data_IF_942803167337
#
_entry.id   IF_942803167337
#
_cell.length_a   1.000
_cell.length_b   1.000
_cell.length_c   1.000
_cell.angle_alpha   90.00
_cell.angle_beta   90.00
_cell.angle_gamma   90.00
#
_symmetry.space_group_name_H-M   'P 1'
#
loop_
_entity.id
_entity.type
_entity.pdbx_description
1 polymer ?
#
# COMPACT_ATOMS: atom_id res chain seq x y z
N UNK A 1 -6.10 -5.47 -18.80
CA UNK A 1 -6.41 -5.22 -17.62
C UNK A 1 -5.13 -4.71 -16.57
N UNK A 2 -5.16 -3.79 -15.47
CA UNK A 2 -4.50 -3.60 -14.99
C UNK A 2 -4.60 -4.23 -13.81
N UNK A 3 -3.14 -4.47 -13.06
CA UNK A 3 -3.00 -5.31 -12.12
C UNK A 3 -3.05 -4.20 -10.60
N UNK A 4 -3.52 -5.08 -9.51
CA UNK A 4 -3.45 -3.89 -8.28
C UNK A 4 -1.95 -4.64 -7.48
N UNK A 5 -1.06 -3.83 -7.18
CA UNK A 5 0.04 -4.52 -6.68
C UNK A 5 0.34 -3.49 -5.01
N UNK A 6 -0.03 -4.28 -3.90
CA UNK A 6 0.64 -4.16 -2.94
C UNK A 6 2.19 -3.91 -2.43
N UNK A 7 2.66 -2.56 -2.65
CA UNK A 7 3.95 -2.52 -2.31
C UNK A 7 4.33 -1.34 -0.62
N UNK A 8 4.72 -2.42 0.01
CA UNK A 8 4.49 -1.99 1.60
C UNK A 8 5.68 -2.82 2.52
N UNK A 9 6.10 -1.74 3.42
CA UNK A 9 6.69 -2.01 4.69
C UNK A 9 6.25 -2.78 5.34
N UNK A 10 6.33 -3.65 6.14
CA UNK A 10 6.03 -3.85 7.29
C UNK A 10 7.21 -4.33 8.49
N UNK A 11 7.29 -4.13 9.48
CA UNK A 11 8.09 -4.83 10.80
C UNK A 11 8.22 -6.60 10.65
N UNK A 12 8.89 -6.85 11.36
CA UNK A 12 9.18 -8.70 11.38
C UNK A 12 7.69 -9.11 11.92
N UNK A 13 7.21 -8.23 13.22
CA UNK A 13 5.74 -8.98 13.49
C UNK A 13 4.52 -8.37 13.02
N UNK A 14 5.02 -7.68 11.76
CA UNK A 14 3.54 -7.81 10.81
C UNK A 14 2.94 -6.47 10.61
N UNK A 15 3.16 -5.54 11.23
CA UNK A 15 2.83 -4.41 11.02
C UNK A 15 3.22 -2.79 10.31
N UNK A 16 2.20 -2.38 9.68
CA UNK A 16 2.53 -1.59 8.82
C UNK A 16 2.83 -0.44 9.20
N UNK A 17 2.41 0.82 10.74
CA UNK A 17 1.89 1.59 11.03
C UNK A 17 1.95 1.78 12.45
N UNK A 18 2.42 2.36 13.66
CA UNK A 18 2.28 2.34 15.17
C UNK A 18 0.41 2.44 15.09
N UNK A 19 0.37 2.51 16.09
CA UNK A 19 -0.83 2.43 16.70
C UNK A 19 -1.69 4.00 16.21
N UNK A 20 -0.72 5.02 16.18
CA UNK A 20 -1.17 6.86 16.18
C UNK A 20 -0.80 6.59 14.66
N UNK A 21 -1.02 5.62 13.98
CA UNK A 21 -0.67 6.05 12.49
C UNK A 21 1.15 6.09 11.81
N UNK A 22 1.72 6.12 12.61
CA UNK A 22 3.04 6.42 12.72
C UNK A 22 3.57 5.57 11.70
N UNK A 23 4.97 6.33 10.89
CA UNK A 23 5.66 5.31 10.85
C UNK A 23 7.39 5.94 10.73
N UNK A 24 7.54 6.67 11.54
CA UNK A 24 9.03 7.03 12.10
C UNK A 24 9.75 5.92 12.19
N UNK A 25 9.36 4.90 12.69
CA UNK A 25 10.33 3.50 12.75
C UNK A 25 10.88 3.26 11.42
N UNK A 26 10.44 3.61 10.30
CA UNK A 26 10.87 3.34 9.07
C UNK A 26 12.48 4.00 8.98
N UNK A 27 12.25 5.26 9.61
CA UNK A 27 13.51 6.08 9.75
C UNK A 27 14.68 5.42 10.34
N UNK A 28 14.43 4.86 11.24
CA UNK A 28 15.63 4.04 12.11
C UNK A 28 15.82 3.03 11.59
N UNK A 29 15.49 2.65 10.10
CA UNK A 29 16.50 1.39 9.69
C UNK A 29 17.36 1.99 8.69
N UNK A 30 19.05 1.64 9.36
CA UNK A 30 19.93 1.75 7.79
C UNK A 30 19.73 1.22 6.74
N UNK A 31 19.88 2.86 6.41
CA UNK A 31 20.37 2.41 4.93
C UNK A 31 21.45 3.10 4.16
N UNK A 32 22.79 2.81 4.37
CA UNK A 32 24.17 3.39 3.90
C UNK A 32 24.46 3.29 2.94
N UNK A 33 23.56 2.65 1.83
CA UNK A 33 23.74 2.61 0.29
C UNK A 33 22.19 3.18 -0.32
N UNK A 34 22.21 4.03 0.21
CA UNK A 34 20.53 5.04 -0.19
C UNK A 34 19.84 3.56 -1.16
N UNK A 35 19.23 2.78 -1.05
CA UNK A 35 18.38 1.54 -1.56
C UNK A 35 17.30 2.16 -1.55
N UNK A 36 16.77 2.43 -2.95
CA UNK A 36 15.32 2.90 -3.21
C UNK A 36 14.44 1.45 -3.37
N UNK A 37 14.93 0.07 -2.91
CA UNK A 37 14.02 -0.59 -2.29
C UNK A 37 13.42 -0.82 -3.70
N UNK A 38 13.15 -0.35 -5.33
CA UNK A 38 12.48 -0.65 -5.93
C UNK A 38 11.44 0.67 -6.06
N UNK A 39 11.50 1.42 -5.08
CA UNK A 39 10.38 2.27 -4.95
C UNK A 39 10.52 3.38 -6.96
N UNK A 40 11.59 3.54 -7.37
CA UNK A 40 11.62 4.19 -9.06
C UNK A 40 11.00 3.34 -9.98
N UNK A 41 10.53 2.16 -9.81
CA UNK A 41 10.45 0.89 -10.50
C UNK A 41 9.29 0.67 -10.81
N UNK A 42 8.54 1.02 -9.29
CA UNK A 42 7.19 1.11 -9.00
C UNK A 42 6.34 2.10 -9.89
N UNK A 43 6.87 2.94 -9.22
CA UNK A 43 6.57 4.86 -10.08
C UNK A 43 6.51 4.42 -11.36
N UNK A 44 7.17 3.63 -12.05
CA UNK A 44 7.83 4.53 -13.67
C UNK A 44 6.44 2.75 -14.18
N UNK A 45 5.86 1.73 -13.39
CA UNK A 45 5.15 0.98 -13.71
C UNK A 45 3.72 1.10 -13.24
N UNK A 46 3.32 2.45 -12.76
CA UNK A 46 1.71 2.14 -12.00
C UNK A 46 1.49 4.07 -13.20
N UNK A 47 0.04 4.06 -12.97
CA UNK A 47 -0.42 5.44 -12.97
C UNK A 47 -1.44 6.17 -12.08
N UNK A 48 -1.88 5.13 -10.96
CA UNK A 48 -2.89 4.77 -9.83
C UNK A 48 -2.71 4.35 -8.93
N UNK A 49 -3.10 5.16 -7.96
CA UNK A 49 -2.66 4.70 -6.48
C UNK A 49 -4.16 4.69 -5.89
N UNK A 50 -4.17 3.77 -4.88
CA UNK A 50 -5.80 3.98 -3.70
C UNK A 50 -5.33 3.47 -2.56
N UNK A 51 -5.66 4.45 -1.92
CA UNK A 51 -5.67 4.38 -0.18
C UNK A 51 -6.80 4.71 0.41
N UNK A 52 -6.48 4.26 1.77
CA UNK A 52 -8.03 4.38 3.21
C UNK A 52 -7.65 6.06 3.34
N UNK A 53 -8.54 6.76 3.57
CA UNK A 53 -8.74 7.88 4.18
C UNK A 53 -7.63 8.14 5.37
N UNK A 54 -7.36 7.22 6.63
CA UNK A 54 -6.39 7.27 7.45
C UNK A 54 -4.93 7.24 6.82
N UNK A 55 -4.77 6.73 5.66
CA UNK A 55 -3.28 6.92 5.37
C UNK A 55 -3.20 8.22 4.67
N UNK A 56 -4.34 8.77 4.13
CA UNK A 56 -4.42 10.11 3.12
C UNK A 56 -3.90 10.85 3.99
N UNK A 57 -4.84 11.76 5.03
CA UNK A 57 -4.23 11.89 6.43
C UNK A 57 -3.26 12.36 6.87
N UNK A 58 -2.46 10.76 6.90
CA UNK A 58 -1.38 10.76 7.72
C UNK A 58 -0.41 11.60 6.75
N UNK A 59 -0.60 11.08 5.14
CA UNK A 59 0.35 11.82 3.91
C UNK A 59 0.14 13.15 4.30
N UNK A 60 -0.82 13.89 4.29
CA UNK A 60 -1.37 15.18 4.48
C UNK A 60 -0.35 15.67 5.48
N UNK A 61 -0.75 15.31 6.84
CA UNK A 61 -0.15 15.63 8.01
C UNK A 61 1.59 15.97 7.84
N UNK A 62 2.39 15.39 6.98
CA UNK A 62 3.80 15.84 6.77
C UNK A 62 3.90 17.03 6.44
N UNK A 63 3.23 18.19 6.01
CA UNK A 63 3.03 19.53 5.80
C UNK A 63 3.99 19.31 4.69
N UNK A 64 4.45 18.24 3.58
CA UNK A 64 4.85 18.10 2.08
C UNK A 64 4.36 18.54 0.92
N UNK A 65 5.15 18.93 -0.19
CA UNK A 65 3.96 18.67 -1.33
C UNK A 65 3.50 17.06 -1.59
N UNK A 66 2.16 17.07 -2.51
CA UNK A 66 1.59 15.95 -2.05
C UNK A 66 1.81 14.49 -3.06
N UNK A 67 3.27 13.52 -2.65
CA UNK A 67 4.43 12.84 -3.03
C UNK A 67 3.46 12.10 -4.67
N UNK A 68 2.37 11.94 -4.38
CA UNK A 68 2.13 11.09 -5.54
C UNK A 68 1.12 12.11 -6.75
N UNK A 69 1.74 13.71 -6.90
CA UNK A 69 0.77 14.29 -7.91
C UNK A 69 0.74 13.80 -9.44
N UNK A 70 1.70 12.77 -10.09
CA UNK A 70 2.48 12.58 -11.28
C UNK A 70 1.34 10.92 -11.15
N UNK A 71 0.41 10.66 -10.36
CA UNK A 71 -0.57 9.87 -10.81
C UNK A 71 -2.03 10.18 -10.28
N UNK A 72 -3.51 9.24 -10.62
CA UNK A 72 -4.41 9.13 -10.47
C UNK A 72 -4.63 8.91 -8.92
N UNK A 73 -4.99 9.72 -8.13
CA UNK A 73 -5.26 8.82 -6.62
C UNK A 73 -6.78 8.73 -6.55
N UNK A 74 -6.78 7.69 -5.83
CA UNK A 74 -8.39 7.30 -5.25
C UNK A 74 -7.89 6.97 -3.98
N UNK A 75 -9.34 7.32 -3.11
CA UNK A 75 -9.21 7.52 -1.56
C UNK A 75 -10.40 7.15 -1.05
N UNK A 76 -10.32 5.88 -0.69
CA UNK A 76 -11.50 5.15 0.08
C UNK A 76 -12.41 5.76 1.29
N UNK A 77 -13.50 5.61 1.64
CA UNK A 77 -13.78 6.43 2.33
C UNK A 77 -15.27 6.28 2.95
N UNK A 78 -15.92 5.86 4.06
CA UNK A 78 -17.17 6.13 4.31
C UNK A 78 -17.32 7.93 4.71
N UNK A 79 -16.69 8.48 4.96
CA UNK A 79 -17.08 9.74 5.17
C UNK A 79 -17.47 10.05 4.02
N UNK A 80 -19.01 10.40 4.18
CA UNK A 80 -19.76 11.39 2.87
C UNK A 80 -19.68 12.75 2.67
N UNK A 81 -19.28 13.56 3.44
CA UNK A 81 -18.80 14.70 3.47
C UNK A 81 -17.79 15.53 3.24
N UNK A 82 -16.65 14.30 2.27
CA UNK A 82 -15.53 15.04 2.00
C UNK A 82 -15.81 14.82 0.14
N UNK A 83 -14.90 16.22 -0.08
CA UNK A 83 -15.25 16.59 -1.58
C UNK A 83 -13.59 15.83 -2.10
N UNK A 84 -13.46 15.86 -3.18
CA UNK A 84 -12.34 15.69 -4.02
C UNK A 84 -11.65 17.14 -4.06
N UNK A 85 -10.28 17.00 -4.75
CA UNK A 85 -9.32 18.09 -4.68
C UNK A 85 -8.59 18.07 -5.91
N UNK A 86 -7.52 18.73 -5.81
CA UNK A 86 -6.34 18.40 -6.85
C UNK A 86 -5.56 17.19 -6.83
N UNK A 87 -5.61 16.99 -5.35
CA UNK A 87 -4.66 15.85 -5.38
C UNK A 87 -5.40 14.07 -5.67
N UNK A 88 -6.55 14.21 -5.32
CA UNK A 88 -7.56 12.61 -4.40
C UNK A 88 -8.85 13.29 -5.18
N UNK A 89 -9.23 11.98 -5.13
CA UNK A 89 -10.49 11.52 -5.32
C UNK A 89 -11.77 10.42 -4.40
N UNK A 90 -12.31 10.99 -3.82
CA UNK A 90 -13.10 10.35 -2.59
C UNK A 90 -13.66 9.06 -3.31
N UNK A 91 -13.96 7.86 -3.23
CA UNK A 91 -14.46 7.02 -2.81
C UNK A 91 -15.49 6.87 -2.24
N UNK A 92 -16.81 6.90 -1.91
CA UNK A 92 -17.65 7.01 -0.17
C UNK A 92 -18.32 5.78 -0.74
N UNK A 93 -18.55 5.32 -1.53
CA UNK A 93 -19.49 3.86 -1.70
C UNK A 93 -19.09 2.84 -2.62
N UNK A 94 -19.49 1.80 -2.55
CA UNK A 94 -19.45 0.77 -3.67
C UNK A 94 -17.71 0.21 -3.95
N UNK A 95 -17.26 0.20 -3.55
CA UNK A 95 -15.62 0.72 -3.14
C UNK A 95 -15.17 -0.28 -4.21
N UNK A 96 -15.48 -1.46 -3.68
CA UNK A 96 -15.23 -2.97 -4.63
C UNK A 96 -15.44 -3.57 -5.94
N UNK A 97 -17.23 -2.30 -6.28
CA UNK A 97 -17.46 -2.62 -7.86
C UNK A 97 -16.75 -1.44 -8.83
N UNK A 98 -16.33 -0.11 -7.87
CA UNK A 98 -15.37 0.99 -8.18
C UNK A 98 -13.98 0.09 -8.63
N UNK A 99 -13.38 -0.77 -7.76
CA UNK A 99 -11.80 -1.00 -8.45
C UNK A 99 -12.06 -2.48 -9.27
N UNK A 100 -13.43 -2.73 -9.10
CA UNK A 100 -13.51 -3.58 -10.30
C UNK A 100 -13.14 -3.60 -11.58
N UNK A 101 -13.98 -2.17 -11.93
CA UNK A 101 -14.01 -1.48 -13.07
C UNK A 101 -13.10 -0.51 -13.71
N UNK A 102 -12.10 0.11 -12.19
CA UNK A 102 -10.58 0.80 -12.52
C UNK A 102 -9.90 -0.58 -13.04
N UNK A 103 -10.02 -1.53 -12.31
CA UNK A 103 -9.29 -2.71 -13.56
C UNK A 103 -9.32 -2.82 -14.93
N UNK A 104 -10.22 -3.07 -15.36
CA UNK A 104 -10.71 -3.00 -16.69
C UNK A 104 -10.22 -1.51 -17.19
N UNK A 105 -10.01 -0.83 -16.91
CA UNK A 105 -9.51 0.12 -17.84
C UNK A 105 -8.08 0.13 -18.12
N UNK A 106 -8.21 0.93 -19.66
CA UNK A 106 -6.67 0.63 -20.20
C UNK A 106 -5.57 1.66 -18.94
N UNK A 107 -4.27 1.66 -19.14
CA UNK A 107 -2.99 2.22 -18.08
C UNK A 107 -2.38 1.34 -17.78
N UNK A 108 -1.41 1.97 -16.78
CA UNK A 108 -0.09 1.59 -16.14
C UNK A 108 -1.21 0.82 -15.20
N UNK A 109 -0.25 -0.10 -14.20
CA UNK A 109 -0.38 -0.86 -12.83
C UNK A 109 -1.02 0.28 -12.02
N UNK A 110 -1.89 0.06 -10.80
CA UNK A 110 -2.36 0.23 -9.65
C UNK A 110 -1.64 -0.11 -8.39
N UNK A 111 -1.13 1.05 -7.56
CA UNK A 111 -0.65 1.01 -6.45
C UNK A 111 -1.03 0.99 -5.37
N UNK A 112 -1.28 -0.03 -4.50
CA UNK A 112 -2.32 -0.40 -3.29
C UNK A 112 -1.31 0.41 -2.03
N UNK A 113 -1.21 1.47 -1.68
CA UNK A 113 -0.46 2.37 -0.79
C UNK A 113 -0.91 1.45 0.73
N UNK A 114 -2.52 1.72 0.62
CA UNK A 114 -2.87 0.84 2.34
C UNK A 114 -4.29 1.51 3.08
N UNK A 115 -4.49 1.71 4.28
CA UNK A 115 -4.03 0.47 5.23
C UNK A 115 -4.37 -0.47 5.92
N UNK A 116 -4.35 -1.08 6.74
CA UNK A 116 -4.71 -2.43 6.53
C UNK A 116 -5.85 -2.92 6.55
N UNK A 117 -6.87 -1.93 6.99
CA UNK A 117 -8.05 -2.37 6.38
C UNK A 117 -8.48 -2.44 4.94
N UNK A 118 -7.93 -1.30 4.24
CA UNK A 118 -8.21 -1.36 2.95
C UNK A 118 -7.45 -2.21 1.98
N UNK A 119 -6.34 -2.67 3.11
CA UNK A 119 -5.64 -4.25 2.15
C UNK A 119 -6.36 -5.34 2.34
N UNK A 120 -7.19 -5.36 3.38
CA UNK A 120 -7.79 -6.42 3.88
C UNK A 120 -8.98 -6.62 3.30
N UNK A 121 -9.82 -5.53 2.84
CA UNK A 121 -11.23 -5.02 1.83
C UNK A 121 -10.73 -5.55 0.61
N UNK A 122 -9.91 -5.57 -0.39
CA UNK A 122 -9.39 -5.73 -1.78
C UNK A 122 -8.51 -6.88 -1.54
N UNK A 123 -7.97 -7.69 -0.47
CA UNK A 123 -7.36 -8.93 -0.43
C UNK A 123 -8.84 -10.21 -0.15
N UNK A 124 -9.80 -9.53 0.44
CA UNK A 124 -10.57 -10.28 0.47
C UNK A 124 -11.52 -10.66 -0.43
N UNK A 125 -11.64 -9.89 -1.46
CA UNK A 125 -12.44 -10.08 -2.45
C UNK A 125 -11.79 -10.20 -4.04
N UNK A 126 -10.23 -10.93 -3.72
CA UNK A 126 -9.63 -11.35 -5.02
C UNK A 126 -8.91 -10.16 -5.64
N UNK A 127 -8.77 -8.81 -5.30
CA UNK A 127 -8.79 -7.76 -5.78
C UNK A 127 -7.26 -7.56 -6.03
N UNK A 128 -6.15 -7.87 -4.82
CA UNK A 128 -4.59 -7.88 -5.23
C UNK A 128 -4.24 -8.68 -6.01
N UNK A 129 -3.41 -8.47 -6.90
CA UNK A 129 -2.95 -9.75 -7.70
C UNK A 129 -1.37 -9.86 -7.96
N UNK A 130 -0.55 -8.96 -6.85
CA UNK A 130 0.79 -8.78 -6.14
C UNK A 130 1.03 -8.17 -5.02
N UNK A 131 1.58 -9.01 -3.99
CA UNK A 131 2.32 -8.47 -2.98
C UNK A 131 3.53 -8.01 -3.00
N UNK A 132 4.26 -7.12 -2.92
CA UNK A 132 6.13 -6.62 -2.53
C UNK A 132 6.00 -6.12 -1.03
N UNK A 133 6.64 -7.24 -0.42
CA UNK A 133 6.45 -6.76 0.87
C UNK A 133 8.04 -6.80 1.10
N UNK A 134 8.15 -5.23 1.79
CA UNK A 134 9.41 -5.31 2.60
C UNK A 134 9.82 -5.49 4.13
N UNK A 135 10.03 -6.67 4.35
CA UNK A 135 10.04 -7.05 6.09
C UNK A 135 11.34 -5.89 6.45
N UNK A 136 11.06 -5.37 7.22
CA UNK A 136 12.43 -4.40 7.70
C UNK A 136 12.76 -5.26 9.30
N UNK A 137 14.24 -4.96 9.61
CA UNK A 137 14.60 -5.75 10.44
C UNK A 137 14.41 -5.22 11.85
N UNK A 138 12.93 -4.94 12.26
CA UNK A 138 12.69 -4.23 13.48
C UNK A 138 11.53 -5.22 13.65
N UNK A 139 11.54 -5.22 15.35
CA UNK A 139 10.15 -5.15 15.82
C UNK A 139 9.15 -4.39 16.57
N UNK A 140 8.12 -4.20 16.37
CA UNK A 140 7.43 -3.05 16.96
C UNK A 140 5.90 -3.53 18.05
N UNK A 141 6.11 -2.53 18.70
CA UNK A 141 5.00 -2.79 19.68
C UNK A 141 3.51 -3.30 19.07
N UNK A 142 2.54 -3.68 19.31
CA UNK A 142 1.41 -3.83 18.95
C UNK A 142 0.47 -2.70 18.12
N UNK A 143 0.12 -2.37 16.67
CA UNK A 143 0.17 -1.38 16.23
C UNK A 143 -0.88 -1.77 14.86
N UNK A 144 -0.72 -1.52 13.85
CA UNK A 144 -2.27 -1.10 12.57
C UNK A 144 -1.36 -2.51 11.63
N UNK A 145 -2.21 -3.68 11.61
CA UNK A 145 -1.38 -4.79 10.89
C UNK A 145 -1.51 -4.14 9.35
N UNK A 146 -0.60 -5.56 8.96
CA UNK A 146 -0.71 -5.31 6.76
C UNK A 146 -2.17 -6.24 6.62
N UNK A 147 -2.74 -6.92 7.35
CA UNK A 147 -4.20 -6.50 6.72
C UNK A 147 -4.90 -7.05 8.86
N UNK A 148 -5.83 -6.10 8.66
CA UNK A 148 -6.45 -6.08 9.99
C UNK A 148 -7.51 -7.19 9.81
N UNK A 149 -8.34 -7.92 8.63
CA UNK A 149 -8.61 -8.98 9.08
C UNK A 149 -8.68 -10.12 7.38
N UNK A 150 -8.50 -11.15 7.55
CA UNK A 150 -8.73 -11.96 6.44
C UNK A 150 -10.34 -13.05 6.61
N UNK A 151 -10.72 -13.77 6.09
CA UNK A 151 -12.27 -14.15 6.31
C UNK A 151 -11.43 -15.38 5.91
N UNK A 152 -10.38 -15.92 4.58
CA UNK A 152 -10.59 -17.69 4.50
C UNK A 152 -9.14 -17.41 4.29
N UNK A 153 -8.27 -18.76 4.50
CA UNK A 153 -6.82 -18.85 3.55
C UNK A 153 -6.87 -18.59 2.61
N UNK A 154 -5.70 -18.08 2.20
CA UNK A 154 -5.28 -17.51 1.00
C UNK A 154 -3.78 -18.06 0.58
N UNK A 155 -3.41 -19.02 -0.59
CA UNK A 155 -2.19 -19.35 -0.65
C UNK A 155 -1.63 -17.67 -1.67
N UNK A 156 -0.46 -18.05 -1.53
CA UNK A 156 0.51 -17.14 -2.31
C UNK A 156 1.73 -18.07 -2.57
N UNK A 157 2.08 -17.17 -4.15
CA UNK A 157 3.23 -17.96 -4.93
C UNK A 157 4.21 -16.86 -4.73
N UNK A 158 5.66 -17.42 -4.08
CA UNK A 158 6.97 -16.27 -4.40
C UNK A 158 6.95 -16.42 -5.65
N UNK A 159 7.41 -15.17 -6.17
CA UNK A 159 8.25 -14.76 -7.24
C UNK A 159 9.58 -14.39 -7.57
N UNK A 160 9.70 -14.30 -5.90
CA UNK A 160 11.28 -13.02 -6.11
C UNK A 160 11.27 -12.88 -4.96
N UNK A 161 12.17 -12.99 -4.50
CA UNK A 161 13.02 -12.69 -2.81
C UNK A 161 14.32 -11.73 -2.93
N UNK A 162 14.63 -10.70 -2.44
CA UNK A 162 15.91 -9.87 -2.53
C UNK A 162 16.14 -9.87 -1.06
N UNK A 163 17.24 -9.77 -0.51
CA UNK A 163 18.03 -9.35 0.51
C UNK A 163 18.71 -8.40 0.51
N UNK A 164 18.42 -6.82 1.23
CA UNK A 164 19.11 -6.19 0.73
C UNK A 164 20.51 -5.63 1.89
N UNK A 165 21.29 -4.83 1.73
CA UNK A 165 22.47 -4.74 2.53
C UNK A 165 21.94 -4.01 4.17
N UNK A 166 21.01 -3.26 3.82
CA UNK A 166 20.17 -2.93 5.03
C UNK A 166 19.57 -4.31 6.23
N UNK A 167 19.61 -4.95 5.50
CA UNK A 167 18.71 -6.27 6.23
C UNK A 167 17.36 -6.50 5.99
N UNK A 168 16.81 -5.47 5.39
CA UNK A 168 15.89 -5.59 4.53
C UNK A 168 15.45 -6.48 3.61
N UNK A 169 14.27 -7.43 4.01
CA UNK A 169 14.00 -8.96 2.89
C UNK A 169 12.99 -8.59 2.11
N UNK A 170 13.25 -7.97 0.62
CA UNK A 170 12.03 -8.00 0.39
C UNK A 170 11.09 -9.40 -0.57
N UNK A 171 9.77 -9.64 -0.36
CA UNK A 171 9.16 -10.86 -1.02
C UNK A 171 8.04 -9.81 -2.08
N UNK A 172 8.20 -10.95 -2.97
CA UNK A 172 7.29 -10.64 -4.24
C UNK A 172 6.37 -11.65 -4.37
N UNK A 173 5.19 -11.68 -3.99
CA UNK A 173 3.92 -12.68 -4.06
C UNK A 173 2.85 -12.53 -5.36
N UNK A 174 2.68 -13.73 -5.86
CA UNK A 174 1.09 -13.57 -6.61
C UNK A 174 0.44 -14.40 -6.02
N UNK A 175 -1.00 -13.65 -5.96
CA UNK A 175 -1.95 -14.08 -4.89
C UNK A 175 -2.69 -14.69 -6.52
N UNK A 176 -3.09 -16.43 -5.90
CA UNK A 176 -3.02 -17.24 -6.66
C UNK A 176 -4.49 -17.19 -6.33
#
# INVERSE_FOLDING_TARGET
>A
MKKIILYIATSLNGYIAKANGSVDWLEDIPNPHNENYGYNDLLDSIDTTIQGNNTYQQIISWGIEFPYKNTVNYVLTNNRNLTDNQHVNFIKEKHIEFIKNLKLKTGKDIWLIGGGKVNSLLLNNGLIDEIHQFIMPIVIEDSIKLFDSVKEDLSLKIVDTIVYKSGVIRYRYKVV
#
